data_IF_239299349943
#
_entry.id   IF_239299349943
#
_cell.length_a   1.000
_cell.length_b   1.000
_cell.length_c   1.000
_cell.angle_alpha   90.00
_cell.angle_beta   90.00
_cell.angle_gamma   90.00
#
_symmetry.space_group_name_H-M   'P 1'
#
loop_
_entity.id
_entity.type
_entity.pdbx_description
1 polymer ?
#
# COMPACT_ATOMS: atom_id res chain seq x y z
N UNK A 1 -14.39 -16.17 -4.53
CA UNK A 1 -13.34 -16.50 -4.71
C UNK A 1 -13.64 -17.92 -5.01
N UNK A 2 -14.33 -18.99 -4.98
CA UNK A 2 -14.39 -20.62 -5.13
C UNK A 2 -15.18 -20.61 -6.84
N UNK A 3 -15.38 -19.90 -7.40
CA UNK A 3 -15.55 -19.68 -8.83
C UNK A 3 -14.89 -19.01 -9.48
N UNK A 4 -14.14 -17.90 -9.26
CA UNK A 4 -13.33 -17.40 -10.29
C UNK A 4 -11.61 -17.98 -10.65
N UNK A 5 -11.85 -17.90 -11.75
CA UNK A 5 -11.03 -18.66 -12.51
C UNK A 5 -9.90 -17.80 -12.48
N UNK A 6 -9.49 -16.58 -11.92
CA UNK A 6 -8.24 -15.77 -12.29
C UNK A 6 -7.70 -15.96 -10.30
N UNK A 7 -8.38 -16.77 -9.89
CA UNK A 7 -8.02 -16.56 -8.22
C UNK A 7 -6.95 -17.03 -8.01
N UNK A 8 -5.87 -16.88 -7.98
CA UNK A 8 -4.26 -17.56 -6.91
C UNK A 8 -4.23 -17.60 -5.83
N UNK A 9 -3.45 -18.11 -5.30
CA UNK A 9 -3.45 -18.54 -3.55
C UNK A 9 -1.81 -17.82 -3.73
N UNK A 10 -1.91 -16.98 -2.68
CA UNK A 10 -0.93 -16.65 -2.19
C UNK A 10 -0.69 -16.77 -0.69
N UNK A 11 0.70 -16.38 -0.14
CA UNK A 11 0.68 -16.40 1.48
C UNK A 11 0.42 -15.19 2.07
N UNK A 12 -0.05 -14.91 3.72
CA UNK A 12 -0.63 -13.74 4.30
C UNK A 12 -0.36 -14.49 5.91
N UNK A 13 0.15 -13.06 6.43
CA UNK A 13 0.51 -13.08 8.15
C UNK A 13 -0.53 -12.98 8.89
N UNK A 14 -0.82 -13.06 10.13
CA UNK A 14 -1.65 -12.60 11.18
C UNK A 14 -0.58 -12.59 12.47
N UNK A 15 -0.45 -11.03 12.53
CA UNK A 15 0.11 -10.44 13.83
C UNK A 15 -0.55 -10.10 14.64
N UNK A 16 -0.06 -10.24 15.78
CA UNK A 16 -1.32 -10.05 17.09
C UNK A 16 -0.68 -9.34 18.46
N UNK A 17 -0.92 -7.96 18.74
CA UNK A 17 -0.38 -7.54 19.90
C UNK A 17 -1.46 -7.81 21.18
N UNK A 18 -1.31 -8.11 22.31
CA UNK A 18 -1.98 -8.54 23.31
C UNK A 18 -1.28 -7.98 24.83
N UNK A 19 -0.25 -7.30 24.60
CA UNK A 19 0.22 -6.48 25.73
C UNK A 19 -0.42 -5.23 26.58
N UNK A 20 -0.20 -5.30 27.51
CA UNK A 20 -0.84 -4.02 28.26
C UNK A 20 0.38 -3.26 28.09
N UNK A 21 1.13 -3.16 27.92
CA UNK A 21 2.27 -1.87 27.70
C UNK A 21 2.82 -1.62 27.11
N UNK A 22 3.54 -0.59 26.29
CA UNK A 22 4.32 -0.57 24.86
C UNK A 22 5.46 0.44 25.85
N UNK A 23 7.10 0.27 25.14
CA UNK A 23 7.79 0.96 25.31
C UNK A 23 7.32 2.45 24.59
N UNK A 24 8.34 3.84 25.80
CA UNK A 24 7.65 4.88 25.26
C UNK A 24 7.78 5.31 23.23
N UNK A 25 7.50 5.44 22.76
CA UNK A 25 7.45 5.51 20.97
C UNK A 25 7.68 7.05 20.80
N UNK A 26 7.44 7.47 22.07
CA UNK A 26 8.05 9.20 22.24
C UNK A 26 9.55 9.67 22.17
N UNK A 27 10.24 8.82 22.58
CA UNK A 27 11.75 8.83 22.67
C UNK A 27 12.71 8.31 21.59
N UNK A 28 11.49 7.44 20.44
CA UNK A 28 12.32 7.00 19.09
C UNK A 28 11.22 7.65 17.62
N UNK A 29 11.11 8.92 18.38
CA UNK A 29 10.41 10.08 16.98
C UNK A 29 12.20 11.04 16.62
N UNK A 30 12.48 11.01 15.47
CA UNK A 30 13.81 11.45 14.76
C UNK A 30 13.34 13.05 14.89
N UNK A 31 14.66 13.87 15.09
CA UNK A 31 14.61 15.15 15.21
C UNK A 31 13.64 15.91 13.63
N UNK A 32 12.85 16.82 13.96
CA UNK A 32 12.25 17.12 13.08
C UNK A 32 10.82 16.95 12.71
N UNK A 33 10.44 15.24 13.11
CA UNK A 33 9.34 14.91 13.06
C UNK A 33 8.19 14.87 14.49
N UNK A 34 7.02 14.62 13.76
CA UNK A 34 5.92 14.73 15.02
C UNK A 34 5.31 13.60 14.76
N UNK A 35 4.62 13.01 15.76
CA UNK A 35 3.67 12.28 15.86
C UNK A 35 2.32 12.58 16.16
N UNK A 36 1.25 12.60 15.68
CA UNK A 36 -0.24 13.80 15.64
C UNK A 36 -1.09 12.57 15.31
N UNK A 37 -2.26 13.06 16.80
CA UNK A 37 -3.68 12.07 16.63
C UNK A 37 -4.04 12.64 14.62
N UNK A 38 -5.09 11.39 14.18
CA UNK A 38 -6.20 12.16 13.34
C UNK A 38 -7.17 12.32 14.04
N UNK A 39 -7.24 13.62 13.80
CA UNK A 39 -8.93 14.07 14.10
C UNK A 39 -9.39 15.26 13.75
N UNK A 40 -10.63 15.78 13.50
CA UNK A 40 -11.08 16.67 12.94
C UNK A 40 -10.16 17.93 12.46
N UNK A 41 -9.42 18.19 13.17
CA UNK A 41 -8.50 19.60 13.28
C UNK A 41 -7.35 19.31 11.75
N UNK A 42 -6.82 18.27 12.40
CA UNK A 42 -5.83 17.45 11.23
C UNK A 42 -6.11 17.14 10.07
N UNK A 43 -8.12 16.47 10.18
CA UNK A 43 -8.58 16.29 8.54
C UNK A 43 -8.87 17.23 7.81
N UNK A 44 -9.14 18.45 8.36
CA UNK A 44 -10.05 20.17 8.01
C UNK A 44 -8.78 20.39 7.69
N UNK A 45 -7.38 20.72 7.88
CA UNK A 45 -5.64 20.98 7.52
C UNK A 45 -6.02 21.63 5.75
N UNK A 46 -6.26 22.78 5.08
CA UNK A 46 -5.93 23.23 3.93
C UNK A 46 -4.10 22.86 3.56
N UNK A 47 -4.18 22.61 2.61
CA UNK A 47 -3.04 22.28 1.86
C UNK A 47 -1.86 21.76 2.45
N UNK A 48 -2.36 20.16 3.40
CA UNK A 48 -1.52 19.65 4.51
C UNK A 48 -1.14 17.96 3.25
N UNK A 49 0.33 18.08 2.81
CA UNK A 49 0.58 16.99 2.34
C UNK A 49 0.47 15.83 2.67
N UNK A 50 -0.33 15.17 1.65
CA UNK A 50 -1.14 13.29 1.85
C UNK A 50 -2.01 14.04 2.60
N UNK A 51 -3.28 14.01 2.95
CA UNK A 51 -4.13 14.32 4.06
C UNK A 51 -5.16 13.71 2.83
N UNK A 52 -4.97 14.36 1.74
CA UNK A 52 -6.03 12.93 0.83
C UNK A 52 -5.90 11.46 1.20
N UNK A 53 -4.81 11.30 1.21
CA UNK A 53 -4.68 9.76 1.12
C UNK A 53 -5.11 9.36 2.44
N UNK A 54 -5.21 9.80 3.86
CA UNK A 54 -5.64 9.88 4.92
C UNK A 54 -7.43 9.56 4.63
N UNK A 55 -7.96 10.56 4.24
CA UNK A 55 -9.70 10.38 3.59
C UNK A 55 -9.62 9.54 3.03
N UNK A 56 -8.93 9.22 1.83
CA UNK A 56 -9.51 7.63 1.24
C UNK A 56 -9.24 6.43 1.53
N UNK A 57 -8.43 6.34 2.55
CA UNK A 57 -8.30 5.45 3.41
C UNK A 57 -9.48 5.09 4.78
N UNK A 58 -9.59 6.10 5.04
CA UNK A 58 -10.65 6.66 5.72
C UNK A 58 -12.53 6.26 5.45
N UNK A 59 -12.42 6.66 3.90
CA UNK A 59 -13.29 7.06 3.37
C UNK A 59 -13.58 5.16 3.11
N UNK A 60 -12.34 4.08 2.32
CA UNK A 60 -12.57 2.52 2.35
C UNK A 60 -12.87 2.03 3.68
N UNK A 61 -12.43 2.47 4.67
CA UNK A 61 -12.69 1.14 6.32
C UNK A 61 -13.48 1.87 6.68
N UNK A 62 -14.41 3.42 6.93
CA UNK A 62 -14.91 3.25 7.68
C UNK A 62 -16.43 4.23 6.78
N UNK A 63 -16.61 4.25 6.02
CA UNK A 63 -17.36 4.91 4.90
C UNK A 63 -17.98 6.06 4.35
N UNK A 64 -17.68 7.11 5.67
CA UNK A 64 -17.53 8.02 5.93
C UNK A 64 -16.39 9.19 7.26
N UNK A 65 -15.95 9.88 7.09
CA UNK A 65 -15.05 10.35 8.16
C UNK A 65 -15.84 10.96 9.29
N UNK A 66 -17.22 10.97 9.36
CA UNK A 66 -17.67 11.59 10.50
C UNK A 66 -17.96 10.20 11.45
N UNK A 67 -17.89 8.67 10.82
CA UNK A 67 -18.14 7.31 11.23
C UNK A 67 -16.34 7.15 12.06
N UNK A 68 -15.91 7.83 11.31
CA UNK A 68 -14.26 7.20 11.47
C UNK A 68 -14.10 8.15 13.18
N UNK A 69 -13.99 9.78 12.95
CA UNK A 69 -14.37 10.05 14.12
C UNK A 69 -14.75 10.07 15.17
N UNK A 70 -16.00 8.98 15.29
CA UNK A 70 -17.02 8.63 16.21
C UNK A 70 -16.29 7.40 17.17
N UNK A 71 -15.88 6.16 15.76
CA UNK A 71 -15.36 5.45 16.45
C UNK A 71 -13.84 4.56 16.47
N UNK A 72 -12.96 5.30 15.03
CA UNK A 72 -12.32 4.89 14.87
C UNK A 72 -11.13 6.02 15.61
N UNK A 73 -9.69 5.47 14.60
CA UNK A 73 -8.71 6.11 15.80
C UNK A 73 -7.53 6.04 14.83
N UNK A 74 -6.61 6.89 14.65
CA UNK A 74 -5.33 6.33 14.06
C UNK A 74 -4.15 7.79 14.56
N UNK A 75 -2.99 7.42 14.41
CA UNK A 75 -1.88 8.34 14.69
C UNK A 75 -1.14 8.44 13.34
N UNK A 76 -0.82 9.75 12.94
CA UNK A 76 0.64 10.15 11.60
C UNK A 76 1.40 10.36 12.65
N UNK A 77 2.79 10.88 11.46
CA UNK A 77 3.83 11.05 11.45
C UNK A 77 3.64 12.23 10.39
N UNK A 78 4.26 13.64 10.97
CA UNK A 78 4.32 14.90 10.08
C UNK A 78 5.60 15.34 10.03
N UNK A 79 6.01 15.70 8.94
CA UNK A 79 7.30 16.40 8.43
C UNK A 79 6.78 18.19 7.74
N UNK A 80 7.31 19.08 8.87
CA UNK A 80 6.90 20.30 8.64
C UNK A 80 4.89 19.75 8.24
N UNK A 81 4.49 20.21 6.43
CA UNK A 81 3.12 20.27 6.48
C UNK A 81 2.73 19.52 5.84
N UNK A 82 3.26 18.09 6.13
CA UNK A 82 2.86 17.17 4.92
C UNK A 82 3.06 15.71 6.02
N UNK A 83 1.80 14.59 5.88
CA UNK A 83 2.11 13.58 6.70
C UNK A 83 2.86 12.67 5.98
N UNK A 84 3.91 11.99 6.91
CA UNK A 84 4.71 10.88 5.65
C UNK A 84 4.32 9.16 6.72
N UNK A 85 3.47 9.20 7.55
CA UNK A 85 3.44 7.74 7.35
C UNK A 85 2.10 8.15 8.56
N UNK A 86 1.13 6.98 8.09
CA UNK A 86 -0.22 6.96 9.13
C UNK A 86 -0.79 5.88 9.07
N UNK A 87 -1.09 5.61 10.76
CA UNK A 87 -1.68 4.24 11.07
C UNK A 87 -3.41 4.37 11.69
N UNK A 88 -4.08 3.58 11.13
CA UNK A 88 -5.45 3.94 11.15
C UNK A 88 -5.86 2.57 11.85
N UNK A 89 -6.86 2.07 12.41
CA UNK A 89 -7.99 1.25 12.81
C UNK A 89 -8.53 0.96 11.62
N UNK A 90 -8.35 0.06 10.84
CA UNK A 90 -9.12 -0.54 9.59
C UNK A 90 -10.54 -1.02 10.33
N UNK A 91 -11.03 -1.72 11.08
CA UNK A 91 -12.08 -1.52 11.95
C UNK A 91 -11.75 -2.04 13.25
N UNK A 92 -13.05 -1.73 14.13
CA UNK A 92 -13.31 -1.93 15.66
C UNK A 92 -14.18 -3.06 15.97
N UNK A 93 -13.95 -3.61 16.43
CA UNK A 93 -15.26 -4.63 16.94
C UNK A 93 -15.28 -5.40 18.12
N UNK A 94 -15.87 -4.57 19.07
CA UNK A 94 -16.07 -5.17 20.60
C UNK A 94 -14.64 -4.63 21.53
N UNK A 95 -13.60 -5.47 21.94
CA UNK A 95 -12.66 -5.14 22.72
C UNK A 95 -11.16 -5.45 21.57
N UNK A 96 -11.39 -5.94 20.25
CA UNK A 96 -10.57 -6.23 19.14
C UNK A 96 -10.72 -5.09 18.04
N UNK A 97 -9.45 -4.89 17.60
CA UNK A 97 -9.00 -4.09 16.14
C UNK A 97 -8.53 -4.45 15.41
N UNK A 98 -8.45 -4.24 14.28
CA UNK A 98 -7.28 -4.27 13.37
C UNK A 98 -6.91 -2.84 12.76
N UNK A 99 -5.38 -2.63 12.37
CA UNK A 99 -4.64 -1.70 12.03
C UNK A 99 -4.06 -1.68 10.92
N UNK A 100 -4.02 -0.51 10.24
CA UNK A 100 -3.27 -0.62 8.90
C UNK A 100 -2.16 0.34 9.16
N UNK A 101 -0.85 0.43 8.42
CA UNK A 101 -0.31 1.44 8.40
C UNK A 101 0.30 1.64 6.64
N UNK A 102 0.76 2.65 6.66
CA UNK A 102 1.34 3.21 5.18
C UNK A 102 2.45 4.33 5.42
N UNK A 103 3.22 4.34 4.75
CA UNK A 103 4.74 5.44 4.67
C UNK A 103 4.65 5.82 3.39
N UNK A 104 4.97 7.03 3.05
CA UNK A 104 5.38 7.84 1.91
C UNK A 104 7.23 7.43 1.73
N UNK A 105 6.78 6.53 0.40
CA UNK A 105 8.35 6.27 0.33
C UNK A 105 9.26 6.87 0.29
N UNK A 106 9.37 8.48 0.46
CA UNK A 106 10.47 8.86 0.37
C UNK A 106 11.07 9.02 1.51
N UNK A 107 9.91 8.81 2.65
CA UNK A 107 10.80 8.61 4.12
C UNK A 107 10.64 7.76 4.75
N UNK A 108 10.31 6.10 4.13
CA UNK A 108 10.83 5.19 4.60
C UNK A 108 12.05 4.73 5.37
N UNK A 109 12.14 3.82 5.79
CA UNK A 109 13.65 3.25 6.21
C UNK A 109 13.81 4.52 7.60
N UNK A 110 13.46 4.85 8.28
CA UNK A 110 13.61 5.89 8.97
C UNK A 110 12.93 5.75 10.88
N UNK A 111 12.37 4.49 10.70
CA UNK A 111 11.88 4.37 11.79
C UNK A 111 10.12 4.89 12.19
N UNK A 112 9.94 5.76 11.17
CA UNK A 112 8.70 6.65 11.36
C UNK A 112 6.99 5.48 11.41
N UNK A 113 7.11 4.64 10.45
CA UNK A 113 6.19 3.82 10.51
C UNK A 113 5.45 2.93 11.76
N UNK A 114 7.30 2.62 12.92
CA UNK A 114 6.91 1.85 13.76
C UNK A 114 6.64 2.60 14.87
N UNK A 115 7.07 4.02 14.55
CA UNK A 115 6.72 4.99 15.68
C UNK A 115 5.29 5.55 15.74
N UNK A 116 4.25 5.68 14.55
CA UNK A 116 3.05 6.00 14.25
C UNK A 116 2.35 5.05 14.60
N UNK A 117 2.38 3.42 14.55
CA UNK A 117 1.85 2.03 14.85
C UNK A 117 2.07 1.87 16.23
N UNK A 118 3.04 2.26 16.73
CA UNK A 118 2.98 2.59 18.48
C UNK A 118 2.34 3.33 19.11
N UNK A 119 2.27 4.46 18.62
CA UNK A 119 0.90 5.35 19.28
C UNK A 119 -0.21 5.08 18.89
N UNK A 120 -0.80 4.65 18.09
CA UNK A 120 -1.54 3.91 17.41
C UNK A 120 -2.14 2.92 18.53
N UNK A 121 -0.97 2.01 18.83
CA UNK A 121 -1.28 1.00 19.92
C UNK A 121 -1.44 1.41 21.37
N UNK A 122 -0.19 2.21 21.66
CA UNK A 122 -0.64 2.98 23.05
C UNK A 122 -2.21 3.50 23.20
N UNK A 123 -2.78 4.39 22.15
CA UNK A 123 -4.32 4.37 22.36
C UNK A 123 -4.92 3.70 21.87
N UNK A 124 -4.87 2.11 22.06
CA UNK A 124 -5.86 0.83 21.82
C UNK A 124 -6.21 0.35 22.83
N UNK A 125 -4.51 0.65 23.79
CA UNK A 125 -4.27 -0.08 25.47
C UNK A 125 -5.46 1.41 26.24
N UNK A 126 -4.77 2.56 25.72
CA UNK A 126 -6.37 3.46 26.75
C UNK A 126 -7.33 2.86 26.78
N UNK A 127 -7.81 2.73 25.49
CA UNK A 127 -9.28 2.28 24.96
C UNK A 127 -9.68 1.03 25.74
N UNK A 128 -8.72 0.20 26.09
CA UNK A 128 -8.84 -0.72 26.90
C UNK A 128 -9.29 -2.36 25.89
N UNK A 129 -8.42 -1.98 24.66
CA UNK A 129 -8.64 -2.91 23.64
C UNK A 129 -7.54 -4.32 23.73
N UNK A 130 -8.09 -5.02 23.72
CA UNK A 130 -7.65 -6.51 24.31
C UNK A 130 -6.64 -7.16 23.48
N UNK A 131 -7.20 -7.27 21.90
CA UNK A 131 -6.68 -8.08 20.99
C UNK A 131 -5.99 -6.50 19.88
N UNK A 132 -5.20 -6.57 19.57
CA UNK A 132 -4.62 -5.62 18.26
C UNK A 132 -3.99 -6.16 16.92
N UNK A 133 -4.63 -6.32 15.91
CA UNK A 133 -4.71 -7.46 14.77
C UNK A 133 -3.84 -6.65 13.39
N UNK A 134 -3.07 -7.49 12.85
CA UNK A 134 -2.69 -6.65 11.71
C UNK A 134 -2.10 -7.73 10.63
N UNK A 135 -2.31 -7.45 9.74
CA UNK A 135 -2.58 -8.84 8.52
C UNK A 135 -1.42 -7.96 7.26
N UNK A 136 -0.86 -8.83 6.60
CA UNK A 136 0.46 -8.24 5.76
C UNK A 136 0.60 -9.76 4.97
N UNK A 137 1.17 -9.44 3.72
CA UNK A 137 1.52 -10.30 2.76
C UNK A 137 2.72 -11.12 3.22
N UNK A 138 2.80 -12.14 2.93
CA UNK A 138 4.03 -12.73 3.38
C UNK A 138 5.32 -12.54 3.16
N UNK A 139 5.05 -11.95 1.49
CA UNK A 139 6.11 -11.17 0.69
C UNK A 139 6.45 -9.77 1.37
N UNK A 140 5.93 -8.74 1.81
CA UNK A 140 6.11 -8.00 2.35
C UNK A 140 6.61 -8.28 3.57
N UNK A 141 8.07 -8.06 3.12
CA UNK A 141 9.25 -7.94 4.93
C UNK A 141 8.93 -6.47 5.58
N UNK A 142 8.75 -5.71 4.99
CA UNK A 142 8.79 -4.35 5.54
C UNK A 142 7.90 -4.41 6.38
N UNK A 143 6.66 -4.50 6.00
CA UNK A 143 5.14 -4.74 7.01
C UNK A 143 5.44 -5.75 8.23
N UNK A 144 6.70 -6.70 8.20
CA UNK A 144 6.50 -7.81 9.06
C UNK A 144 7.90 -6.65 10.07
N UNK A 145 8.59 -6.53 9.58
CA UNK A 145 9.67 -5.84 10.65
C UNK A 145 8.97 -4.45 11.22
N UNK A 146 8.21 -3.82 10.83
CA UNK A 146 7.05 -2.85 11.72
C UNK A 146 6.61 -3.39 12.82
N UNK A 147 5.80 -4.51 12.50
CA UNK A 147 4.68 -5.70 13.53
C UNK A 147 5.84 -5.80 14.65
N UNK A 148 6.95 -6.25 14.29
CA UNK A 148 7.73 -7.15 14.84
C UNK A 148 8.51 -6.57 16.02
N UNK A 149 9.08 -5.02 15.38
CA UNK A 149 9.96 -4.20 16.55
C UNK A 149 8.58 -2.99 17.17
N UNK A 150 7.09 -3.20 17.13
CA UNK A 150 6.44 -2.63 17.75
C UNK A 150 5.96 -3.78 18.99
N UNK A 151 6.15 -4.80 18.99
CA UNK A 151 6.45 -6.10 19.79
C UNK A 151 5.27 -6.66 19.17
N UNK A 152 4.47 -6.85 18.12
CA UNK A 152 3.53 -7.74 17.81
C UNK A 152 3.76 -9.05 17.30
N UNK A 153 3.61 -10.51 17.95
CA UNK A 153 3.75 -11.67 17.87
C UNK A 153 3.00 -12.30 16.55
N UNK A 154 3.47 -12.96 15.56
CA UNK A 154 2.94 -13.75 14.94
C UNK A 154 2.17 -14.70 15.20
N UNK A 155 0.84 -14.60 14.97
CA UNK A 155 -0.46 -15.52 15.63
C UNK A 155 -0.29 -16.62 14.39
N UNK A 156 -0.31 -16.35 13.30
CA UNK A 156 -0.81 -17.39 12.22
C UNK A 156 -0.26 -16.86 10.99
N UNK A 157 0.42 -17.80 9.76
CA UNK A 157 0.17 -17.58 8.39
C UNK A 157 -1.22 -18.37 7.75
N UNK A 158 -1.35 -17.84 6.80
CA UNK A 158 -2.60 -18.45 6.42
C UNK A 158 -2.54 -18.08 4.35
N UNK A 159 -3.46 -18.82 3.86
CA UNK A 159 -3.62 -18.65 2.56
C UNK A 159 -5.06 -17.96 2.40
N UNK A 160 -4.36 -16.36 1.31
CA UNK A 160 -5.16 -15.57 0.44
C UNK A 160 -5.25 -16.38 -0.57
N UNK A 161 -6.35 -15.48 -1.29
CA UNK A 161 -6.48 -15.95 -2.73
C UNK A 161 -7.22 -14.53 -3.28
N UNK A 162 -6.01 -14.11 -4.58
CA UNK A 162 -6.76 -12.69 -5.04
C UNK A 162 -6.19 -12.92 -6.90
N UNK A 163 -6.23 -12.03 -7.61
CA UNK A 163 -6.29 -11.82 -8.76
C UNK A 163 -4.75 -11.13 -8.90
N UNK A 164 -4.51 -10.52 -7.96
CA UNK A 164 -3.44 -10.10 -8.09
C UNK A 164 -1.89 -10.72 -7.78
N UNK A 165 -1.05 -10.03 -7.93
CA UNK A 165 0.40 -10.80 -7.50
C UNK A 165 0.04 -10.61 -5.70
N UNK A 166 1.40 -11.00 -5.10
CA UNK A 166 1.39 -10.43 -3.56
C UNK A 166 2.78 -9.75 -3.02
N UNK A 167 2.28 -8.53 -3.84
CA UNK A 167 3.51 -7.57 -3.38
C UNK A 167 2.89 -5.98 -3.40
N UNK A 168 3.57 -5.37 -2.67
CA UNK A 168 3.17 -3.89 -2.08
C UNK A 168 4.45 -3.23 -2.41
N UNK A 169 5.59 -3.75 -2.27
CA UNK A 169 7.31 -2.98 -2.16
C UNK A 169 7.60 -3.62 -3.88
N UNK A 170 8.42 -2.54 -4.30
CA UNK A 170 10.05 -3.07 -4.81
C UNK A 170 10.22 -3.85 -3.80
N UNK A 171 10.56 -5.31 -4.46
CA UNK A 171 11.42 -6.10 -3.75
C UNK A 171 10.85 -7.16 -2.85
N UNK A 172 9.56 -7.13 -3.10
CA UNK A 172 8.56 -8.34 -1.82
C UNK A 172 8.65 -9.48 -2.50
N UNK A 173 8.85 -9.02 -3.79
CA UNK A 173 9.28 -10.65 -4.92
C UNK A 173 10.73 -10.49 -5.55
N UNK A 174 11.28 -11.59 -5.80
CA UNK A 174 12.44 -11.58 -7.11
C UNK A 174 11.60 -11.72 -8.16
N UNK A 175 13.03 -11.87 -9.12
CA UNK A 175 13.02 -11.53 -10.62
C UNK A 175 11.77 -13.34 -11.55
N UNK A 176 12.19 -13.81 -10.77
CA UNK A 176 11.69 -15.32 -11.32
C UNK A 176 10.06 -15.18 -11.33
N UNK A 177 9.37 -14.82 -9.84
CA UNK A 177 8.14 -14.46 -9.57
C UNK A 177 7.89 -13.91 -10.54
N UNK A 178 8.48 -12.75 -10.32
CA UNK A 178 8.10 -11.63 -11.21
C UNK A 178 7.28 -12.01 -12.96
N UNK A 179 8.50 -13.16 -13.27
CA UNK A 179 8.13 -13.72 -14.48
C UNK A 179 6.82 -14.33 -14.99
N UNK A 180 6.91 -15.31 -13.42
CA UNK A 180 5.67 -16.63 -13.76
C UNK A 180 4.48 -15.67 -12.97
N UNK A 181 4.59 -14.23 -12.47
CA UNK A 181 2.92 -13.57 -12.47
C UNK A 181 3.24 -12.89 -14.04
N UNK A 182 3.71 -12.35 -14.26
CA UNK A 182 3.93 -11.96 -16.26
C UNK A 182 3.26 -13.07 -17.43
N UNK A 183 3.76 -14.07 -17.55
CA UNK A 183 3.18 -15.71 -17.91
C UNK A 183 2.09 -15.48 -17.84
N UNK A 184 1.43 -15.29 -16.12
CA UNK A 184 0.24 -15.43 -15.78
C UNK A 184 -0.78 -14.64 -16.42
N UNK A 185 -0.49 -13.42 -16.31
CA UNK A 185 -1.47 -11.99 -16.87
C UNK A 185 -1.53 -12.22 -17.95
N UNK A 186 -0.12 -12.52 -18.76
CA UNK A 186 -0.55 -13.16 -20.37
C UNK A 186 -1.49 -13.84 -20.82
N UNK A 187 -1.59 -15.00 -20.19
CA UNK A 187 -2.88 -15.74 -20.63
C UNK A 187 -4.17 -15.65 -20.12
N UNK A 188 -3.97 -14.84 -18.84
CA UNK A 188 -5.85 -14.46 -18.60
C UNK A 188 -6.51 -13.29 -19.49
N UNK A 189 -5.09 -12.34 -20.02
CA UNK A 189 -5.49 -11.49 -20.77
C UNK A 189 -5.96 -12.37 -22.06
N UNK A 190 -5.94 -13.21 -23.10
CA UNK A 190 -6.28 -14.08 -24.04
C UNK A 190 -8.28 -13.74 -23.12
N UNK A 191 -8.60 -13.88 -21.75
CA UNK A 191 -10.14 -13.99 -21.65
C UNK A 191 -10.39 -12.61 -21.01
N UNK A 192 -9.84 -12.15 -20.59
CA UNK A 192 -10.06 -10.69 -19.89
C UNK A 192 -9.18 -9.50 -20.03
N UNK A 193 -8.89 -8.40 -21.35
CA UNK A 193 -7.80 -7.52 -21.39
C UNK A 193 -7.41 -6.65 -20.41
N UNK A 194 -8.40 -6.48 -19.27
CA UNK A 194 -7.41 -6.22 -18.16
C UNK A 194 -6.78 -6.25 -17.42
N UNK A 195 -5.98 -7.94 -17.78
CA UNK A 195 -5.26 -8.47 -17.43
C UNK A 195 -3.55 -8.00 -18.00
N UNK A 196 -3.55 -7.48 -19.10
CA UNK A 196 -2.08 -6.99 -19.84
C UNK A 196 -1.61 -5.50 -18.76
N UNK A 197 -2.48 -4.81 -17.99
CA UNK A 197 -2.30 -4.26 -17.02
C UNK A 197 -1.25 -4.96 -16.07
N UNK A 198 -1.41 -5.65 -14.94
CA UNK A 198 -0.59 -6.48 -14.40
C UNK A 198 0.69 -7.45 -14.96
N UNK A 199 0.39 -8.04 -16.70
CA UNK A 199 1.52 -8.07 -17.37
C UNK A 199 2.46 -6.82 -16.98
N UNK A 200 2.29 -5.59 -17.71
CA UNK A 200 3.12 -4.74 -17.90
C UNK A 200 4.14 -4.54 -16.65
N UNK A 201 3.07 -4.65 -15.62
CA UNK A 201 3.89 -4.32 -14.36
C UNK A 201 4.38 -5.35 -14.15
N UNK A 202 4.42 -6.59 -14.03
CA UNK A 202 5.62 -7.78 -13.49
C UNK A 202 6.25 -7.53 -14.53
N UNK A 203 6.69 -7.12 -15.49
CA UNK A 203 7.89 -7.51 -16.90
C UNK A 203 8.40 -6.27 -16.07
N UNK A 204 7.80 -4.97 -16.02
CA UNK A 204 8.39 -4.15 -15.27
C UNK A 204 9.42 -4.80 -14.13
N UNK A 205 8.94 -4.55 -13.21
CA UNK A 205 9.33 -5.46 -11.79
C UNK A 205 10.95 -6.47 -12.63
N UNK A 206 10.09 -7.48 -12.88
CA UNK A 206 11.61 -8.25 -13.49
C UNK A 206 12.42 -7.82 -14.03
N UNK A 207 12.18 -6.68 -14.58
CA UNK A 207 13.47 -5.83 -15.83
C UNK A 207 13.82 -6.08 -16.88
N UNK A 208 12.37 -6.96 -17.11
CA UNK A 208 12.22 -7.11 -19.13
C UNK A 208 11.49 -5.44 -20.11
N UNK A 209 12.40 -4.94 -19.84
CA UNK A 209 12.24 -3.47 -20.50
C UNK A 209 11.27 -3.62 -21.84
N UNK A 210 11.97 -4.25 -22.54
CA UNK A 210 11.65 -4.03 -24.40
C UNK A 210 9.88 -4.99 -24.38
N UNK A 211 10.06 -5.73 -23.64
CA UNK A 211 8.70 -6.99 -23.16
C UNK A 211 7.52 -5.82 -22.58
N UNK A 212 7.31 -5.51 -21.39
CA UNK A 212 6.75 -4.49 -20.98
C UNK A 212 6.17 -2.92 -21.99
N UNK A 213 6.98 -2.78 -22.63
CA UNK A 213 6.86 -1.55 -23.61
C UNK A 213 6.42 -1.67 -24.55
N UNK A 214 6.37 -3.33 -25.39
CA UNK A 214 5.48 -4.19 -26.23
C UNK A 214 4.48 -4.08 -25.84
N UNK A 215 3.83 -4.50 -24.90
CA UNK A 215 2.54 -4.97 -23.99
C UNK A 215 1.65 -3.64 -23.79
N UNK A 216 2.66 -2.71 -23.72
CA UNK A 216 1.86 -1.31 -23.30
C UNK A 216 1.61 -0.63 -24.65
N UNK A 217 2.30 -0.98 -25.23
CA UNK A 217 2.01 -0.27 -26.99
C UNK A 217 0.86 -0.72 -27.51
N UNK A 218 0.91 -2.04 -27.40
CA UNK A 218 -0.07 -3.03 -27.52
C UNK A 218 -1.94 -2.67 -27.20
N UNK A 219 -1.64 -2.28 -26.22
CA UNK A 219 -2.48 -1.69 -25.16
C UNK A 219 -3.26 -0.37 -25.60
N UNK A 220 -1.93 0.63 -25.69
CA UNK A 220 -2.39 1.86 -26.27
C UNK A 220 -3.23 1.44 -27.90
N UNK A 221 -2.33 0.58 -28.75
CA UNK A 221 -2.63 0.30 -30.45
C UNK A 221 -4.54 0.16 -30.42
N UNK A 222 -4.50 -0.75 -29.24
CA UNK A 222 -5.78 -1.53 -28.79
C UNK A 222 -7.03 -0.59 -28.39
N UNK A 223 -6.83 0.52 -28.20
CA UNK A 223 -7.70 1.90 -27.78
C UNK A 223 -7.97 1.85 -25.73
N UNK A 224 -6.54 1.56 -25.71
CA UNK A 224 -7.15 1.70 -24.28
C UNK A 224 -6.37 3.35 -23.91
N UNK A 225 -7.65 4.00 -22.81
CA UNK A 225 -7.59 5.22 -22.12
C UNK A 225 -6.79 5.25 -20.87
N UNK A 226 -5.32 5.44 -20.99
CA UNK A 226 -4.63 5.91 -19.80
C UNK A 226 -4.38 7.20 -19.43
N UNK A 227 -5.04 7.32 -18.42
CA UNK A 227 -4.64 8.57 -18.02
C UNK A 227 -3.19 9.17 -17.50
N UNK A 228 -2.86 9.77 -18.72
CA UNK A 228 -1.03 9.33 -18.50
C UNK A 228 -0.32 10.04 -17.43
N UNK A 229 -1.21 10.46 -16.42
CA UNK A 229 -0.70 10.79 -15.16
C UNK A 229 -0.55 10.28 -14.17
N UNK A 230 -1.47 9.07 -14.35
CA UNK A 230 -1.80 8.08 -13.68
C UNK A 230 -0.34 7.02 -14.18
N UNK A 231 -0.05 6.89 -14.99
CA UNK A 231 0.76 6.02 -15.97
C UNK A 231 2.09 6.30 -15.57
N UNK A 232 2.30 7.60 -15.27
CA UNK A 232 4.23 8.34 -14.57
C UNK A 232 4.14 8.03 -13.24
N UNK A 233 2.71 8.47 -12.36
CA UNK A 233 2.95 8.24 -11.14
C UNK A 233 2.83 6.84 -10.73
N UNK A 234 2.47 5.30 -11.18
CA UNK A 234 2.19 4.37 -10.78
C UNK A 234 3.72 3.42 -10.72
N UNK A 235 4.36 3.51 -9.31
CA UNK A 235 5.56 2.85 -8.99
C UNK A 235 5.93 1.53 -9.64
N UNK A 236 4.94 1.12 -9.98
CA UNK A 236 5.19 -0.51 -10.48
C UNK A 236 5.73 -0.30 -12.10
N UNK A 237 5.83 1.38 -13.05
CA UNK A 237 6.35 1.43 -13.79
C UNK A 237 7.58 2.67 -14.11
N UNK A 238 8.14 2.48 -12.75
CA UNK A 238 9.02 3.27 -12.51
C UNK A 238 10.43 2.98 -13.49
N UNK A 239 10.41 1.37 -13.35
CA UNK A 239 11.96 0.83 -14.12
C UNK A 239 11.93 1.25 -15.50
N UNK A 240 10.74 1.88 -16.11
CA UNK A 240 10.60 2.08 -17.64
C UNK A 240 10.79 3.68 -17.81
N UNK A 241 10.91 4.48 -16.71
CA UNK A 241 10.61 5.98 -16.56
C UNK A 241 12.36 6.19 -17.31
N UNK A 242 12.67 7.48 -18.14
CA UNK A 242 13.24 7.72 -19.02
C UNK A 242 14.39 7.19 -19.79
N UNK A 243 14.19 5.98 -19.88
CA UNK A 243 14.14 5.04 -21.11
C UNK A 243 13.71 5.32 -22.32
N UNK A 244 14.62 5.61 -23.91
CA UNK A 244 14.58 5.78 -25.18
C UNK A 244 12.89 5.19 -25.39
N UNK A 245 12.89 4.26 -25.06
CA UNK A 245 11.50 3.28 -25.46
C UNK A 245 10.16 4.15 -24.61
N UNK A 246 10.20 4.05 -23.43
CA UNK A 246 9.72 4.55 -22.32
C UNK A 246 9.01 6.42 -23.10
N UNK A 247 9.99 7.26 -23.31
CA UNK A 247 9.81 8.85 -23.66
C UNK A 247 8.41 8.46 -25.01
N UNK A 248 8.90 7.99 -26.20
CA UNK A 248 9.07 7.60 -27.14
C UNK A 248 7.19 7.39 -27.12
N UNK A 249 6.65 6.45 -26.47
CA UNK A 249 5.40 5.88 -26.22
C UNK A 249 4.67 6.85 -25.34
N UNK A 250 5.35 7.52 -25.01
CA UNK A 250 4.58 8.48 -23.80
C UNK A 250 4.32 10.01 -24.76
N UNK A 251 5.08 10.63 -25.76
CA UNK A 251 5.10 11.32 -26.62
C UNK A 251 3.71 11.31 -27.64
N UNK A 252 3.89 9.81 -27.64
CA UNK A 252 2.32 9.34 -28.63
C UNK A 252 1.63 9.23 -28.13
N UNK A 253 1.39 9.13 -27.17
CA UNK A 253 0.04 9.05 -26.12
C UNK A 253 -0.46 10.56 -26.02
N UNK A 254 0.44 10.93 -25.60
CA UNK A 254 0.09 12.68 -25.40
C UNK A 254 -0.36 13.33 -26.61
N UNK A 255 0.15 12.96 -27.94
CA UNK A 255 0.06 13.22 -29.29
C UNK A 255 -2.06 12.65 -29.89
N UNK A 256 -1.98 11.49 -28.80
CA UNK A 256 -3.09 11.49 -29.21
C UNK A 256 -4.38 11.82 -29.00
N UNK A 257 -4.11 12.21 -27.54
CA UNK A 257 -4.77 13.40 -26.56
C UNK A 257 -5.46 14.47 -26.88
N UNK A 258 -4.50 15.34 -28.18
CA UNK A 258 -4.91 16.18 -28.07
C UNK A 258 -4.73 16.69 -29.51
N UNK A 259 -5.17 15.93 -30.19
CA UNK A 259 -6.40 15.34 -31.33
C UNK A 259 -7.27 14.99 -31.65
#
# INVERSE_FOLDING_TARGET
VWCNQFARGHGRRHYLFREKRLADWRERIPDGFAVVRIDAELLSRQGLGNVGQVHEWIEDSWEEEKRFLKSGFGFCTMHGERIVSWCLADCVSGERCEIGIDSDPEYRRRGLASATVAATVDLCIERGLTEIGWHCLETNSGSQRVAEKVGFELERKYRAFSSGYPAENAGDLNREEWLGWAAYYHQAAEKERMFRYGEVECLTQAGEEEGALRVLQQMVDDGWDCPIGWLRGHWAFAGLHGTDGWERLILRIEAAEEG
#
